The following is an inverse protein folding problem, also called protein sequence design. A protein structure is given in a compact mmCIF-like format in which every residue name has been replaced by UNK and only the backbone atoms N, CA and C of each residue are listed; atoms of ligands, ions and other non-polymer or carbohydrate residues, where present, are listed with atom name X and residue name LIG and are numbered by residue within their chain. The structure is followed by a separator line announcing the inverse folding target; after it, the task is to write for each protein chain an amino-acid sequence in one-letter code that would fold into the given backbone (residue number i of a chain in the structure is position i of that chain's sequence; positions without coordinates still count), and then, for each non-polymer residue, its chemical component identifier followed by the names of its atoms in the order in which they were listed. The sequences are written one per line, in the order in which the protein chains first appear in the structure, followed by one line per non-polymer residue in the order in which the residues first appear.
data_IF_558493183753
#
_entry.id   IF_558493183753
#
_cell.length_a   1.000
_cell.length_b   1.000
_cell.length_c   1.000
_cell.angle_alpha   90.00
_cell.angle_beta   90.00
_cell.angle_gamma   90.00
#
_symmetry.space_group_name_H-M   'P 1'
#
loop_
_entity.id
_entity.type
_entity.pdbx_description
1 polymer ?
#
# COMPACT_ATOMS: atom_id res chain seq x y z
N UNK A 1 -30.98 -5.65 4.59
CA UNK A 1 -30.61 -4.97 3.39
C UNK A 1 -29.05 -4.76 3.87
N UNK A 2 -28.16 -5.72 3.46
CA UNK A 2 -26.85 -6.12 3.85
C UNK A 2 -26.32 -4.24 2.56
N UNK A 3 -25.89 -3.12 2.75
CA UNK A 3 -24.73 -2.22 2.47
C UNK A 3 -23.43 -2.79 2.43
N UNK A 4 -23.06 -3.69 2.56
CA UNK A 4 -21.20 -4.15 2.07
C UNK A 4 -21.59 -3.15 1.07
N UNK A 5 -20.65 -1.72 0.96
CA UNK A 5 -20.05 -1.02 0.24
C UNK A 5 -19.00 -1.90 -0.69
N UNK A 6 -19.43 -2.69 -2.08
CA UNK A 6 -18.22 -3.18 -2.42
C UNK A 6 -17.08 -2.30 -2.47
N UNK A 7 -16.42 -2.94 -1.90
CA UNK A 7 -15.00 -2.50 -1.86
C UNK A 7 -14.51 -2.88 -3.46
N UNK A 8 -14.28 -1.78 -4.04
CA UNK A 8 -14.35 -1.88 -5.61
C UNK A 8 -12.78 -2.26 -5.13
N UNK A 9 -12.79 -3.50 -5.31
CA UNK A 9 -11.32 -4.36 -5.37
C UNK A 9 -10.71 -3.84 -6.44
N UNK A 10 -9.23 -3.13 -7.00
CA UNK A 10 -8.77 -2.82 -7.79
C UNK A 10 -7.82 -4.35 -8.25
N UNK A 11 -8.24 -4.70 -8.68
CA UNK A 11 -7.45 -6.24 -9.39
C UNK A 11 -6.33 -5.64 -10.48
N UNK A 12 -4.93 -6.16 -10.27
CA UNK A 12 -4.04 -5.88 -10.76
C UNK A 12 -3.19 -6.75 -11.30
N UNK A 13 -3.48 -7.02 -12.18
CA UNK A 13 -3.02 -8.21 -13.01
C UNK A 13 -1.50 -8.29 -13.08
N UNK A 14 -1.14 -9.30 -13.03
CA UNK A 14 0.59 -10.05 -12.77
C UNK A 14 0.59 -11.47 -13.03
N UNK A 15 2.01 -11.57 -13.14
CA UNK A 15 2.51 -13.39 -12.97
C UNK A 15 3.50 -13.95 -12.05
N UNK A 16 3.21 -14.81 -11.48
CA UNK A 16 4.35 -15.49 -10.54
C UNK A 16 4.85 -16.25 -10.70
N UNK A 17 6.38 -16.44 -10.51
CA UNK A 17 7.35 -17.06 -11.24
C UNK A 17 7.75 -18.26 -10.12
N UNK A 18 7.56 -19.53 -10.45
CA UNK A 18 8.18 -20.29 -9.05
C UNK A 18 9.81 -20.58 -9.46
N UNK A 19 10.31 -21.24 -8.39
CA UNK A 19 11.68 -21.95 -8.47
C UNK A 19 11.39 -22.89 -9.51
N UNK A 20 12.62 -22.64 -11.06
CA UNK A 20 12.66 -23.70 -11.74
C UNK A 20 11.63 -22.92 -13.11
N UNK A 21 11.29 -21.87 -12.97
CA UNK A 21 10.87 -20.78 -13.97
C UNK A 21 9.67 -20.85 -14.64
N UNK A 22 8.17 -21.84 -14.11
CA UNK A 22 7.17 -21.49 -14.07
C UNK A 22 6.57 -20.51 -13.95
N UNK A 23 5.91 -19.84 -14.83
CA UNK A 23 4.69 -18.54 -14.49
C UNK A 23 3.49 -19.03 -14.46
N UNK A 24 2.93 -18.39 -13.83
CA UNK A 24 0.91 -18.70 -13.50
C UNK A 24 0.60 -16.81 -13.55
N UNK A 25 -0.49 -17.04 -13.62
CA UNK A 25 -1.22 -15.44 -14.08
C UNK A 25 -1.78 -15.32 -12.67
N UNK A 26 -1.58 -13.90 -12.34
CA UNK A 26 -2.27 -14.02 -10.36
C UNK A 26 -2.71 -12.27 -10.71
N UNK A 27 -3.73 -12.31 -9.54
CA UNK A 27 -4.48 -10.92 -9.66
C UNK A 27 -3.66 -10.59 -8.51
N UNK A 28 -3.94 -9.33 -8.11
CA UNK A 28 -3.58 -8.99 -6.96
C UNK A 28 -4.62 -8.32 -6.36
N UNK A 29 -5.03 -8.30 -5.13
CA UNK A 29 -6.25 -8.32 -4.20
C UNK A 29 -6.30 -7.14 -3.99
N UNK A 30 -5.05 -7.04 -2.77
CA UNK A 30 -4.55 -5.50 -1.84
C UNK A 30 -3.20 -5.89 -1.45
N UNK A 31 -2.77 -4.61 -0.84
CA UNK A 31 -1.78 -4.19 -0.27
C UNK A 31 -1.49 -4.21 1.22
N UNK A 32 -0.43 -4.70 1.48
CA UNK A 32 0.25 -4.01 3.04
C UNK A 32 1.07 -3.21 2.75
N UNK A 33 1.90 -2.61 3.82
CA UNK A 33 3.27 -2.31 4.05
C UNK A 33 4.33 -2.99 2.95
N UNK A 34 4.59 -3.84 3.18
CA UNK A 34 5.45 -4.86 3.08
C UNK A 34 5.34 -6.33 1.98
N UNK A 35 4.02 -6.01 1.99
CA UNK A 35 3.48 -7.34 0.59
C UNK A 35 2.17 -7.13 0.01
N UNK A 36 1.43 -8.27 -0.66
CA UNK A 36 0.71 -8.14 -0.91
C UNK A 36 -0.10 -9.41 -0.91
N UNK A 37 -1.97 -9.66 -0.78
CA UNK A 37 -2.64 -10.21 -1.36
C UNK A 37 -2.98 -10.64 -2.57
N UNK A 38 -2.69 -11.79 -3.32
CA UNK A 38 -2.92 -12.39 -4.74
C UNK A 38 -4.12 -13.25 -4.61
N UNK A 39 -4.71 -13.46 -5.55
CA UNK A 39 -5.44 -14.77 -6.03
C UNK A 39 -4.66 -15.76 -7.33
N UNK A 40 -4.36 -16.74 -7.19
CA UNK A 40 -3.78 -17.71 -8.22
C UNK A 40 -4.26 -19.25 -7.99
N UNK A 41 -4.36 -19.93 -9.08
CA UNK A 41 -4.09 -21.22 -9.43
C UNK A 41 -2.56 -21.98 -9.07
N UNK A 42 -1.58 -21.53 -9.07
CA UNK A 42 -0.45 -21.59 -8.59
C UNK A 42 -0.56 -22.48 -7.48
N UNK A 43 0.55 -23.58 -7.68
CA UNK A 43 1.04 -24.54 -6.34
C UNK A 43 2.06 -23.85 -5.44
N UNK A 44 1.20 -23.24 -4.47
CA UNK A 44 2.10 -22.23 -3.36
C UNK A 44 2.07 -22.68 -2.12
N UNK A 45 3.04 -22.68 -1.50
CA UNK A 45 3.35 -23.31 0.03
C UNK A 45 3.97 -22.09 0.72
N UNK A 46 3.56 -22.14 2.07
CA UNK A 46 4.09 -21.21 2.92
C UNK A 46 5.68 -21.36 3.18
N UNK A 47 6.09 -19.83 3.19
CA UNK A 47 7.67 -20.32 3.51
C UNK A 47 8.34 -20.41 1.59
N UNK A 48 7.46 -20.47 0.72
CA UNK A 48 8.41 -20.74 -0.98
C UNK A 48 8.81 -19.18 -0.99
N UNK A 49 9.97 -19.34 -1.70
CA UNK A 49 10.74 -17.58 -2.26
C UNK A 49 9.78 -18.23 -3.56
N UNK A 50 9.52 -16.77 -4.07
CA UNK A 50 8.77 -16.58 -5.66
C UNK A 50 9.35 -15.50 -6.49
N UNK A 51 8.92 -15.27 -7.15
CA UNK A 51 8.65 -13.83 -7.89
C UNK A 51 7.70 -13.36 -8.29
N UNK A 52 7.75 -12.08 -7.78
CA UNK A 52 6.13 -11.47 -8.70
C UNK A 52 6.49 -10.34 -9.40
N UNK A 53 5.56 -10.24 -10.67
CA UNK A 53 5.79 -9.65 -11.66
C UNK A 53 4.29 -9.20 -12.42
N UNK A 54 4.63 -7.74 -11.37
CA UNK A 54 3.24 -6.83 -12.14
C UNK A 54 3.43 -5.36 -12.84
N UNK A 55 2.27 -4.98 -13.72
CA UNK A 55 2.56 -3.47 -14.15
C UNK A 55 3.49 -3.80 -15.24
N UNK A 56 4.14 -4.78 -15.77
CA UNK A 56 5.15 -5.05 -16.94
C UNK A 56 6.46 -4.24 -16.17
N UNK A 57 6.90 -3.78 -15.10
CA UNK A 57 8.19 -3.99 -14.40
C UNK A 57 8.87 -5.25 -14.02
N UNK A 58 10.02 -5.34 -13.86
CA UNK A 58 10.87 -6.88 -13.52
C UNK A 58 10.58 -7.24 -12.72
N UNK A 59 10.77 -8.41 -12.33
CA UNK A 59 10.53 -9.33 -11.40
C UNK A 59 10.93 -9.17 -10.21
N UNK A 60 9.78 -8.69 -9.13
CA UNK A 60 10.17 -8.43 -7.25
C UNK A 60 10.20 -10.26 -6.74
N UNK A 61 11.38 -10.22 -5.48
CA UNK A 61 11.36 -11.40 -5.06
C UNK A 61 10.60 -11.63 -3.52
N UNK A 62 9.87 -12.48 -3.53
CA UNK A 62 8.22 -12.50 -2.76
C UNK A 62 8.93 -13.58 -1.94
N UNK A 63 8.19 -13.66 -0.81
CA UNK A 63 8.25 -15.14 -0.05
C UNK A 63 6.63 -15.19 0.34
N UNK A 64 6.02 -16.14 0.18
CA UNK A 64 4.85 -16.58 0.78
C UNK A 64 4.79 -16.54 1.93
N UNK A 65 3.34 -16.07 2.23
CA UNK A 65 3.55 -16.04 3.89
C UNK A 65 2.32 -17.09 4.47
N UNK A 66 1.41 -17.03 3.36
CA UNK A 66 -0.25 -17.95 3.71
C UNK A 66 -0.47 -18.41 2.80
N UNK A 67 -1.01 -19.93 2.43
CA UNK A 67 -2.04 -20.37 1.48
C UNK A 67 -3.25 -20.65 1.97
N UNK A 68 -4.36 -20.09 1.41
CA UNK A 68 -6.07 -20.80 1.58
C UNK A 68 -6.95 -20.42 0.32
N UNK A 69 -7.41 -21.17 0.13
CA UNK A 69 -8.85 -21.17 -0.97
C UNK A 69 -8.57 -20.70 -2.26
N UNK A 70 -6.89 -20.82 -2.33
CA UNK A 70 -6.83 -19.72 -4.17
C UNK A 70 -6.17 -18.78 -4.14
N UNK A 71 -6.02 -18.49 -2.62
CA UNK A 71 -5.42 -16.88 -2.59
C UNK A 71 -4.33 -17.18 -1.56
N UNK A 72 -3.25 -16.20 -1.59
CA UNK A 72 -2.32 -16.40 -0.87
C UNK A 72 -1.32 -14.73 -0.25
N UNK A 73 -1.04 -14.65 0.52
CA UNK A 73 -0.57 -13.81 1.32
C UNK A 73 1.13 -13.61 0.75
N UNK A 74 1.72 -13.06 0.37
CA UNK A 74 3.45 -12.35 -0.14
C UNK A 74 3.83 -11.21 0.98
N UNK A 75 4.86 -11.62 1.20
CA UNK A 75 5.90 -10.42 2.02
C UNK A 75 7.30 -10.21 0.65
N UNK A 76 7.64 -9.06 0.85
CA UNK A 76 8.32 -8.52 0.25
C UNK A 76 9.95 -8.37 1.14
N UNK A 77 10.89 -8.89 1.21
CA UNK A 77 12.08 -9.26 1.63
C UNK A 77 12.80 -8.06 1.61
N UNK A 78 13.11 -7.13 2.66
CA UNK A 78 13.99 -6.29 2.40
C UNK A 78 15.33 -6.70 2.33
N UNK A 79 15.99 -6.48 1.01
CA UNK A 79 17.39 -6.52 0.99
C UNK A 79 18.13 -5.79 2.11
N UNK A 80 18.79 -6.49 2.39
CA UNK A 80 20.51 -6.08 4.08
C UNK A 80 21.23 -4.66 3.44
N UNK A 81 20.98 -5.07 2.17
CA UNK A 81 22.40 -4.33 1.39
C UNK A 81 21.72 -3.52 0.78
N UNK A 82 20.40 -2.84 0.76
CA UNK A 82 19.70 -2.27 -0.14
C UNK A 82 20.36 -0.64 0.94
N UNK A 83 21.14 0.39 0.49
CA UNK A 83 21.36 1.50 1.63
C UNK A 83 20.06 2.04 1.33
N UNK A 84 19.23 1.94 2.53
CA UNK A 84 18.18 3.34 2.90
C UNK A 84 18.61 4.68 2.56
N UNK A 85 18.24 4.72 1.14
CA UNK A 85 18.41 6.20 0.81
C UNK A 85 18.31 7.24 2.01
N UNK A 86 18.91 7.96 2.56
CA UNK A 86 19.12 9.19 3.90
C UNK A 86 17.79 10.04 3.75
N UNK A 87 17.07 9.64 4.94
CA UNK A 87 15.70 10.34 5.06
C UNK A 87 15.82 11.27 4.16
N UNK A 88 16.37 11.87 3.54
CA UNK A 88 16.08 13.40 3.03
C UNK A 88 15.07 13.57 1.56
N UNK A 89 15.02 12.27 0.93
CA UNK A 89 13.87 12.84 -0.29
C UNK A 89 13.63 10.97 -0.87
N UNK A 90 12.62 10.91 0.24
CA UNK A 90 11.77 9.97 -0.84
C UNK A 90 10.92 10.79 -1.86
N UNK A 91 11.11 10.64 -2.88
CA UNK A 91 10.71 10.86 -3.63
C UNK A 91 8.87 11.32 -3.43
N UNK A 92 8.56 12.53 -3.43
CA UNK A 92 6.85 12.95 -3.30
C UNK A 92 6.15 13.28 -4.39
N UNK A 93 5.03 12.00 -4.75
CA UNK A 93 5.00 12.08 -6.37
C UNK A 93 3.51 12.58 -5.80
N UNK A 94 2.95 13.77 -6.95
CA UNK A 94 1.87 14.39 -7.12
C UNK A 94 0.97 13.64 -7.31
N UNK A 95 -0.50 13.45 -6.34
CA UNK A 95 -1.71 12.74 -6.62
C UNK A 95 -2.82 13.12 -6.36
N UNK A 96 -3.92 13.14 -7.18
CA UNK A 96 -5.24 13.39 -6.74
C UNK A 96 -6.54 12.54 -6.56
N UNK A 97 -6.54 12.18 -4.95
CA UNK A 97 -7.13 11.11 -4.47
C UNK A 97 -8.22 11.70 -3.57
N UNK A 98 -9.06 11.12 -3.56
CA UNK A 98 -10.50 11.70 -2.29
C UNK A 98 -9.54 10.00 -1.55
N UNK A 99 -9.44 10.10 -0.36
CA UNK A 99 -9.26 9.44 1.02
C UNK A 99 -10.23 9.84 1.80
N UNK A 100 -10.37 8.42 2.43
CA UNK A 100 -11.21 8.84 4.17
C UNK A 100 -10.34 8.80 5.25
N UNK A 101 -10.19 9.75 5.68
CA UNK A 101 -9.13 10.05 7.49
C UNK A 101 -10.48 9.83 7.89
N UNK A 102 -9.98 9.10 9.30
CA UNK A 102 -10.07 9.59 11.03
C UNK A 102 -9.12 9.72 11.74
N UNK A 103 -9.61 10.85 12.44
CA UNK A 103 -8.84 11.09 13.55
C UNK A 103 -8.94 10.62 14.83
N UNK A 104 -7.82 9.82 15.38
CA UNK A 104 -8.74 9.51 16.89
C UNK A 104 -9.50 9.97 17.92
N UNK A 105 -10.94 9.48 18.17
CA UNK A 105 -12.09 10.20 18.80
C UNK A 105 -12.66 11.20 18.50
N UNK A 106 -12.57 10.93 16.94
CA UNK A 106 -13.85 11.57 15.66
C UNK A 106 -13.95 10.80 15.05
N UNK A 107 -14.93 11.65 14.12
CA UNK A 107 -15.64 11.09 13.06
C UNK A 107 -14.79 10.93 11.67
N UNK A 108 -14.89 10.15 11.01
CA UNK A 108 -14.20 9.77 9.57
C UNK A 108 -15.04 11.05 8.83
N UNK A 109 -14.10 11.44 7.99
CA UNK A 109 -14.44 12.05 6.58
C UNK A 109 -14.00 11.75 5.33
N UNK A 110 -14.20 12.84 4.09
CA UNK A 110 -12.98 12.42 2.85
C UNK A 110 -12.52 13.62 2.74
N UNK A 111 -11.05 13.35 2.31
CA UNK A 111 -10.31 14.40 2.30
C UNK A 111 -9.46 14.42 0.85
N UNK A 112 -8.93 15.34 0.65
CA UNK A 112 -7.78 15.50 -0.63
C UNK A 112 -6.89 15.20 -0.41
N UNK A 113 -5.83 13.80 -0.98
CA UNK A 113 -4.65 13.60 -1.23
C UNK A 113 -4.11 14.26 -2.18
N UNK A 114 -2.71 15.21 -1.54
CA UNK A 114 -2.13 15.76 -2.64
C UNK A 114 -0.80 15.46 -3.42
N UNK A 115 0.12 14.91 -2.18
CA UNK A 115 1.05 14.15 -2.47
C UNK A 115 1.41 12.74 -1.13
N UNK A 116 1.71 11.94 -2.03
CA UNK A 116 2.32 10.05 -1.22
C UNK A 116 3.50 10.18 -1.73
N UNK A 117 4.43 10.18 -0.25
CA UNK A 117 5.52 9.26 -0.52
C UNK A 117 5.71 8.07 0.08
N UNK A 118 6.64 7.13 0.22
CA UNK A 118 6.50 5.87 1.00
C UNK A 118 6.41 6.35 2.23
N UNK A 119 6.81 7.33 3.02
CA UNK A 119 6.92 7.47 4.34
C UNK A 119 5.55 8.26 5.01
N UNK A 120 4.68 9.17 4.01
CA UNK A 120 4.13 10.21 4.37
C UNK A 120 3.37 10.19 2.81
N UNK A 121 1.90 11.54 3.62
CA UNK A 121 1.05 12.19 2.91
C UNK A 121 0.95 14.09 3.07
N UNK A 122 0.43 14.27 1.90
CA UNK A 122 -0.11 15.53 2.64
C UNK A 122 -1.72 15.58 1.93
N UNK A 123 -2.43 15.57 3.03
CA UNK A 123 -3.99 15.87 2.95
C UNK A 123 -4.61 17.27 3.26
N UNK A 124 -5.64 17.77 2.33
CA UNK A 124 -6.41 18.51 3.09
C UNK A 124 -7.44 18.10 4.11
N UNK A 125 -7.56 18.59 4.87
CA UNK A 125 -8.30 18.32 6.55
C UNK A 125 -9.52 19.61 6.56
N UNK A 126 -10.60 18.67 6.44
CA UNK A 126 -11.66 19.48 7.19
C UNK A 126 -11.74 20.47 8.21
N UNK A 127 -11.07 19.06 9.45
CA UNK A 127 -10.79 20.14 10.71
C UNK A 127 -9.57 20.15 10.98
N UNK A 128 -9.00 21.53 11.28
CA UNK A 128 -7.77 21.84 11.82
C UNK A 128 -7.05 20.82 12.52
N UNK A 129 -6.15 20.12 12.32
CA UNK A 129 -5.37 19.02 13.41
C UNK A 129 -4.32 20.00 13.82
N UNK A 130 -3.64 18.79 15.00
CA UNK A 130 -2.60 19.41 15.88
C UNK A 130 -1.67 18.74 15.66
N UNK A 131 -0.29 19.28 15.17
CA UNK A 131 1.11 18.46 15.59
C UNK A 131 1.19 17.31 16.29
N UNK A 132 1.22 16.09 15.90
CA UNK A 132 1.48 15.16 16.65
C UNK A 132 -0.23 14.46 17.09
N UNK A 133 -1.08 14.77 16.51
CA UNK A 133 -2.34 14.15 16.36
C UNK A 133 -2.09 12.88 15.71
N UNK A 134 -2.57 11.72 16.45
CA UNK A 134 -3.13 10.26 15.22
C UNK A 134 -4.14 10.57 14.18
N UNK A 135 -4.06 10.28 13.37
CA UNK A 135 -5.13 9.61 12.27
C UNK A 135 -4.66 8.46 11.52
N UNK A 136 -6.05 7.60 11.00
CA UNK A 136 -6.20 6.64 10.33
C UNK A 136 -6.58 6.92 8.53
N UNK A 137 -5.67 6.94 7.66
CA UNK A 137 -6.22 7.13 6.52
C UNK A 137 -6.80 5.65 6.00
N UNK A 138 -7.70 6.01 5.02
CA UNK A 138 -7.78 4.56 4.59
C UNK A 138 -7.49 4.85 2.92
N UNK A 139 -7.13 3.93 1.76
CA UNK A 139 -6.98 4.26 0.49
C UNK A 139 -7.20 2.58 0.06
N UNK A 140 -7.79 2.75 -1.32
CA UNK A 140 -8.46 1.80 -1.83
C UNK A 140 -7.46 0.55 -2.36
N UNK A 141 -7.90 -0.43 -1.23
CA UNK A 141 -7.23 -1.72 -1.79
C UNK A 141 -5.77 -2.21 -0.57
N UNK A 142 -5.70 -1.28 0.30
CA UNK A 142 -4.89 -1.11 1.02
C UNK A 142 -5.58 -1.70 2.64
N UNK A 143 -4.91 -1.91 3.52
CA UNK A 143 -5.39 -1.72 4.86
C UNK A 143 -5.35 -0.27 5.25
N UNK A 144 -5.93 0.09 6.32
CA UNK A 144 -6.11 1.19 7.10
C UNK A 144 -4.60 1.93 7.65
N UNK A 145 -4.22 3.11 7.01
CA UNK A 145 -2.39 3.80 7.58
C UNK A 145 -2.91 4.27 8.90
N UNK A 146 -1.88 3.73 9.89
CA UNK A 146 -1.98 4.76 11.16
C UNK A 146 -0.89 6.01 10.60
N UNK A 147 -1.27 7.23 10.39
CA UNK A 147 0.07 7.92 10.62
C UNK A 147 -0.24 9.45 11.69
N UNK A 148 0.85 10.34 11.69
CA UNK A 148 1.19 11.05 12.79
C UNK A 148 1.08 12.63 12.54
N UNK A 149 0.12 13.69 12.59
CA UNK A 149 0.33 15.03 11.92
C UNK A 149 1.84 15.55 12.44
N UNK A 150 2.68 15.85 11.13
CA UNK A 150 4.29 16.17 11.16
C UNK A 150 3.90 18.26 11.32
N UNK A 151 3.39 18.71 10.68
CA UNK A 151 3.10 19.84 10.08
C UNK A 151 1.77 20.13 9.79
N UNK A 152 0.98 21.56 9.96
CA UNK A 152 -0.14 22.25 9.96
C UNK A 152 0.07 23.86 9.16
N UNK A 153 -0.55 23.80 7.34
CA UNK A 153 -0.49 24.92 7.43
C UNK A 153 -1.75 25.32 6.38
N UNK A 154 -2.77 25.97 6.76
CA UNK A 154 -3.73 26.72 6.43
C UNK A 154 -4.55 24.97 6.22
N UNK A 155 -5.44 24.97 5.55
CA UNK A 155 -6.37 23.49 5.13
C UNK A 155 -5.49 22.10 5.24
N UNK A 156 -4.26 22.51 5.09
CA UNK A 156 -3.47 21.26 4.59
C UNK A 156 -2.63 20.52 5.82
N UNK A 157 -2.16 19.60 5.91
CA UNK A 157 -1.12 19.00 6.63
C UNK A 157 -0.87 17.79 5.95
N UNK A 158 0.43 17.34 6.60
CA UNK A 158 1.80 16.68 6.10
C UNK A 158 1.68 15.75 7.22
N UNK A 159 1.30 14.39 7.09
CA UNK A 159 0.89 13.12 7.64
C UNK A 159 2.42 12.22 7.57
N UNK A 160 2.92 12.03 8.54
CA UNK A 160 3.97 10.20 8.68
C UNK A 160 3.36 9.43 8.43
N UNK A 161 3.44 8.05 7.75
CA UNK A 161 3.07 6.94 7.80
C UNK A 161 3.61 5.93 9.45
N UNK A 162 2.92 5.45 10.15
CA UNK A 162 3.91 4.56 11.40
C UNK A 162 4.84 3.97 10.71
N UNK A 163 4.59 3.57 9.32
CA UNK A 163 5.63 2.55 8.42
C UNK A 163 5.85 2.39 7.29
N UNK A 164 7.03 2.64 6.65
CA UNK A 164 7.51 3.05 5.22
C UNK A 164 6.93 1.82 4.26
N UNK A 165 6.78 2.39 3.09
CA UNK A 165 5.98 1.54 2.37
C UNK A 165 6.85 0.95 1.65
N UNK A 166 7.48 -0.49 1.23
CA UNK A 166 8.13 -1.19 0.22
C UNK A 166 8.02 -0.41 -0.44
N UNK A 167 9.16 -0.31 -1.53
CA UNK A 167 9.01 0.51 -3.07
C UNK A 167 8.17 -0.39 -3.66
N UNK A 168 8.14 -2.12 -4.20
CA UNK A 168 7.31 -2.61 -4.81
C UNK A 168 5.95 -2.22 -4.62
N UNK A 169 5.63 -2.40 -3.04
CA UNK A 169 4.12 -1.74 -2.61
C UNK A 169 4.03 -0.24 -3.40
N UNK A 170 4.84 0.45 -3.05
CA UNK A 170 4.69 2.13 -3.21
C UNK A 170 4.09 1.81 -4.82
N UNK A 171 4.74 1.65 -5.66
CA UNK A 171 4.69 1.73 -7.18
C UNK A 171 3.61 0.92 -7.53
N UNK A 172 3.08 -0.27 -7.14
CA UNK A 172 1.18 -0.97 -7.22
C UNK A 172 0.56 0.31 -6.42
N UNK A 173 1.13 0.95 -5.16
CA UNK A 173 -0.09 2.05 -4.78
C UNK A 173 -0.38 2.96 -5.59
N UNK A 174 0.95 3.71 -6.26
CA UNK A 174 0.40 4.75 -6.97
C UNK A 174 -0.20 4.73 -8.53
N UNK A 175 -0.19 2.99 -8.73
CA UNK A 175 -0.57 2.47 -10.48
C UNK A 175 -2.35 2.07 -9.81
N UNK A 176 -2.56 2.21 -8.70
CA UNK A 176 -4.32 1.83 -8.42
C UNK A 176 -4.54 3.73 -8.00
N UNK A 177 -4.02 4.41 -7.59
CA UNK A 177 -4.43 6.06 -7.67
C UNK A 177 -4.43 6.91 -8.83
N UNK A 178 -3.93 6.49 -9.59
CA UNK A 178 -3.52 7.23 -11.05
C UNK A 178 -4.45 6.33 -12.23
#
# INVERSE_FOLDING_TARGET
MDGRAERRRVAMDGHVLLPGGKAYEVTVTDLSYEGCGIESAAPLEPGQGIKLSVLRRGAVDAEVRWVKDGKAGLGFPVKADTPHPTPRRAERVSVAAEVSLRRMGKGGYQCRLFDLSPEGCKAEMIERPHVGERAVIRLPGIEPLEAEVRWVEGPNAGLRFERSFHPAVFEMLLARLG
#
